data_IF_589128093771
#
_entry.id   IF_589128093771
#
_cell.length_a   1.000
_cell.length_b   1.000
_cell.length_c   1.000
_cell.angle_alpha   90.00
_cell.angle_beta   90.00
_cell.angle_gamma   90.00
#
_symmetry.space_group_name_H-M   'P 1'
#
loop_
_entity.id
_entity.type
_entity.pdbx_description
1 polymer ?
#
# COMPACT_ATOMS: atom_id res chain seq x y z
N UNK A 1 8.95 -13.48 7.17
CA UNK A 1 8.08 -13.28 6.08
C UNK A 1 8.92 -13.77 4.50
N UNK A 2 8.27 -14.58 3.66
CA UNK A 2 8.13 -14.98 2.48
C UNK A 2 8.47 -13.33 1.31
N UNK A 3 9.85 -13.05 0.81
CA UNK A 3 9.67 -12.01 0.09
C UNK A 3 10.02 -12.58 -1.52
N UNK A 4 9.61 -13.84 -1.91
CA UNK A 4 10.20 -14.56 -3.06
C UNK A 4 8.31 -15.29 -3.26
N UNK A 5 7.41 -15.02 -2.56
CA UNK A 5 6.28 -15.54 -3.68
C UNK A 5 5.47 -14.52 -3.31
N UNK A 6 4.31 -14.55 -4.26
CA UNK A 6 3.10 -13.82 -4.04
C UNK A 6 2.07 -15.09 -3.34
N UNK A 7 1.34 -14.48 -2.63
CA UNK A 7 0.35 -15.38 -1.65
C UNK A 7 -0.81 -14.81 -1.89
N UNK A 8 -2.12 -15.66 -2.24
CA UNK A 8 -3.40 -15.34 -2.18
C UNK A 8 -4.18 -15.43 -0.63
N UNK A 9 -4.21 -14.05 -0.07
CA UNK A 9 -4.74 -13.91 1.29
C UNK A 9 -6.03 -13.25 1.45
N UNK A 10 -6.64 -14.27 2.80
CA UNK A 10 -7.96 -12.78 3.51
C UNK A 10 -7.31 -12.06 3.99
N UNK A 11 -7.50 -10.66 4.00
CA UNK A 11 -7.42 -9.93 5.07
C UNK A 11 -8.98 -9.57 5.91
N UNK A 12 -9.01 -8.69 7.03
CA UNK A 12 -9.87 -8.18 7.79
C UNK A 12 -10.27 -6.93 7.15
N UNK A 13 -11.04 -6.02 7.62
CA UNK A 13 -11.48 -4.83 6.93
C UNK A 13 -9.85 -4.41 7.77
N UNK A 14 -9.22 -2.91 7.32
CA UNK A 14 -8.28 -2.42 7.29
C UNK A 14 -8.05 -0.71 7.85
N UNK A 15 -8.11 -0.10 9.00
CA UNK A 15 -8.88 1.11 9.05
C UNK A 15 -7.85 1.99 8.73
N UNK A 16 -7.70 3.07 8.05
CA UNK A 16 -6.93 3.91 7.92
C UNK A 16 -7.45 5.10 7.51
N UNK A 17 -6.27 6.60 8.24
CA UNK A 17 -6.35 7.58 7.97
C UNK A 17 -5.79 8.25 6.87
N UNK A 18 -6.49 8.51 5.25
CA UNK A 18 -6.16 8.90 4.18
C UNK A 18 -5.89 10.47 3.51
N UNK A 19 -4.82 10.69 3.17
CA UNK A 19 -4.54 12.63 2.56
C UNK A 19 -5.88 12.27 1.62
N UNK A 20 -6.50 13.70 0.96
CA UNK A 20 -6.83 14.22 0.22
C UNK A 20 -6.39 13.00 -1.23
N UNK A 21 -6.61 12.58 -1.86
CA UNK A 21 -6.71 12.05 -3.40
C UNK A 21 -5.63 13.45 -4.27
N UNK A 22 -4.78 12.53 -4.66
CA UNK A 22 -3.32 13.32 -5.71
C UNK A 22 -3.48 12.40 -6.88
N UNK A 23 -2.36 12.55 -7.62
CA UNK A 23 -1.72 12.08 -8.67
C UNK A 23 -0.31 12.61 -8.40
N UNK A 24 0.94 11.66 -8.31
CA UNK A 24 1.96 11.98 -7.99
C UNK A 24 2.83 10.93 -8.61
N UNK A 25 4.24 11.28 -9.02
CA UNK A 25 5.23 10.41 -8.74
C UNK A 25 5.69 9.65 -7.58
N UNK A 26 5.55 8.75 -7.12
CA UNK A 26 6.28 8.12 -5.82
C UNK A 26 7.60 8.57 -5.70
N UNK A 27 8.59 8.41 -6.33
CA UNK A 27 9.96 9.24 -6.00
C UNK A 27 9.82 10.51 -5.99
N UNK A 28 8.44 11.31 -6.41
CA UNK A 28 8.79 12.87 -6.39
C UNK A 28 7.08 13.80 -6.32
N UNK A 29 6.64 13.08 -4.70
CA UNK A 29 5.71 13.35 -4.09
C UNK A 29 5.92 14.73 -3.85
N UNK A 30 5.20 15.69 -4.08
CA UNK A 30 5.27 17.34 -3.47
C UNK A 30 5.44 17.45 -2.15
N UNK A 31 6.18 18.55 -1.59
CA UNK A 31 6.26 18.60 -0.30
C UNK A 31 4.65 19.03 0.50
N UNK A 32 3.86 19.81 -0.38
CA UNK A 32 2.95 20.64 0.27
C UNK A 32 1.47 19.42 0.43
N UNK A 33 2.25 18.23 -0.36
CA UNK A 33 1.18 17.19 -0.14
C UNK A 33 1.45 16.47 0.85
N UNK A 34 3.06 16.39 1.67
CA UNK A 34 3.55 15.83 3.04
C UNK A 34 2.71 16.09 3.72
N UNK A 35 3.05 18.03 3.69
CA UNK A 35 2.39 19.05 4.75
C UNK A 35 1.17 19.06 5.10
N UNK A 36 0.54 19.19 3.50
CA UNK A 36 -0.91 18.85 4.29
C UNK A 36 -1.27 17.40 5.34
N UNK A 37 -1.17 16.35 4.43
CA UNK A 37 -1.31 14.98 5.08
C UNK A 37 -0.80 15.47 6.76
N UNK A 38 0.02 15.63 7.13
CA UNK A 38 1.11 15.78 7.96
C UNK A 38 0.48 16.83 9.06
N UNK A 39 -0.21 17.99 8.60
CA UNK A 39 -1.25 18.62 9.44
C UNK A 39 -2.68 17.90 9.64
N UNK A 40 -3.00 17.40 8.60
CA UNK A 40 -4.42 16.81 8.94
C UNK A 40 -4.04 15.64 10.22
N UNK A 41 -3.09 14.88 10.38
CA UNK A 41 -3.02 14.21 11.14
C UNK A 41 -3.21 14.37 12.28
N UNK A 42 -2.25 15.75 12.59
CA UNK A 42 -1.75 16.33 13.64
C UNK A 42 -3.51 16.65 14.04
N UNK A 43 -4.12 17.58 13.92
CA UNK A 43 -5.75 18.43 13.69
C UNK A 43 -6.48 16.64 13.90
N UNK A 44 -6.27 15.57 13.60
CA UNK A 44 -7.39 14.36 14.25
C UNK A 44 -6.73 14.08 15.18
N UNK A 45 -5.17 13.96 15.81
CA UNK A 45 -4.36 13.39 16.39
C UNK A 45 -4.18 11.52 15.92
N UNK A 46 -3.93 11.46 14.84
CA UNK A 46 -3.14 10.21 14.14
C UNK A 46 -1.62 10.72 13.96
N UNK A 47 -1.07 9.63 15.11
CA UNK A 47 0.10 9.64 14.92
C UNK A 47 0.51 9.01 13.47
N UNK A 48 1.56 9.81 12.65
CA UNK A 48 1.98 9.59 11.97
C UNK A 48 3.41 8.74 11.77
N UNK A 49 3.80 7.66 10.88
CA UNK A 49 4.86 6.90 11.11
C UNK A 49 4.86 5.63 10.66
N UNK A 50 4.90 4.70 11.37
CA UNK A 50 4.76 3.46 11.26
C UNK A 50 3.95 2.65 11.75
N UNK A 51 3.49 2.10 10.47
CA UNK A 51 3.23 1.61 9.54
C UNK A 51 2.78 2.75 9.11
N UNK A 52 3.34 3.28 7.74
CA UNK A 52 2.59 4.06 6.72
C UNK A 52 2.45 3.37 5.22
N UNK A 53 1.81 4.16 4.41
CA UNK A 53 1.91 3.71 3.38
C UNK A 53 1.43 4.40 2.26
N UNK A 54 1.16 3.90 0.80
CA UNK A 54 0.63 4.75 -0.44
C UNK A 54 -0.91 3.95 -0.91
N UNK A 55 -1.75 4.50 -1.21
CA UNK A 55 -2.93 3.65 -2.18
C UNK A 55 -2.22 4.05 -3.79
N UNK A 56 -1.97 2.58 -4.56
CA UNK A 56 -2.26 2.65 -5.87
C UNK A 56 -3.61 2.98 -6.56
N UNK A 57 -4.38 3.98 -7.80
CA UNK A 57 -5.73 3.94 -7.92
C UNK A 57 -5.62 2.73 -8.65
N UNK A 58 -6.75 1.42 -9.01
CA UNK A 58 -7.10 0.60 -9.48
C UNK A 58 -6.97 0.72 -10.88
N UNK A 59 -7.56 2.24 -11.24
CA UNK A 59 -7.03 2.51 -12.93
C UNK A 59 -6.04 2.30 -13.39
N UNK A 60 -4.77 2.59 -12.42
CA UNK A 60 -3.27 2.49 -12.66
C UNK A 60 -2.78 1.45 -12.78
N UNK A 61 -3.42 0.53 -11.95
CA UNK A 61 -3.46 -1.47 -11.62
C UNK A 61 -3.68 -2.16 -13.05
N UNK A 62 -4.44 -1.72 -13.82
CA UNK A 62 -4.97 -2.11 -15.01
C UNK A 62 -4.35 -1.95 -15.86
N UNK A 63 -3.91 -0.50 -15.93
CA UNK A 63 -2.88 -0.57 -17.10
C UNK A 63 -1.68 -0.77 -16.84
N UNK A 64 -1.87 -1.29 -15.84
CA UNK A 64 -0.21 -1.57 -15.30
C UNK A 64 1.07 -0.21 -14.84
N UNK A 65 0.45 0.41 -14.49
CA UNK A 65 1.38 1.99 -14.77
C UNK A 65 1.13 1.86 -13.15
N UNK A 66 2.27 1.79 -12.41
CA UNK A 66 2.75 1.81 -11.05
C UNK A 66 3.84 3.14 -10.39
N UNK A 67 4.35 3.73 -11.09
CA UNK A 67 4.97 4.87 -10.75
C UNK A 67 4.11 6.04 -10.01
N UNK A 68 2.78 6.02 -10.60
CA UNK A 68 2.02 6.96 -9.80
C UNK A 68 1.11 6.33 -8.49
N UNK A 69 0.98 7.22 -7.37
CA UNK A 69 0.45 6.68 -6.40
C UNK A 69 -0.49 8.09 -6.08
N UNK A 70 -2.02 7.82 -5.32
CA UNK A 70 -2.93 8.14 -5.39
C UNK A 70 -3.49 9.13 -4.08
N UNK A 71 -2.97 8.43 -2.81
CA UNK A 71 -3.09 8.59 -1.30
C UNK A 71 -1.43 8.30 -0.24
N UNK A 72 -1.46 9.10 0.15
CA UNK A 72 -0.76 8.82 1.76
C UNK A 72 -1.53 7.99 2.47
N UNK A 73 -1.26 7.23 3.56
CA UNK A 73 -2.67 6.29 4.22
C UNK A 73 -1.23 6.05 5.40
N UNK A 74 -1.96 6.47 6.68
CA UNK A 74 -1.18 5.87 8.22
C UNK A 74 -2.48 4.79 8.42
N UNK A 75 -1.99 3.86 9.05
CA UNK A 75 -2.98 2.64 9.36
C UNK A 75 -3.09 3.02 10.77
N UNK A 76 -4.82 2.93 10.99
CA UNK A 76 -5.08 3.21 12.36
C UNK A 76 -5.69 1.90 13.07
N UNK A 77 -5.79 1.79 14.40
CA UNK A 77 -6.57 0.54 15.24
C UNK A 77 -7.55 1.22 15.47
N UNK A 78 -7.91 2.13 15.60
CA UNK A 78 -9.28 2.94 16.91
C UNK A 78 -10.14 3.64 15.79
N UNK A 79 -11.30 3.12 15.46
CA UNK A 79 -12.42 3.77 14.12
C UNK A 79 -12.78 4.86 14.36
N UNK A 80 -12.21 5.40 15.47
CA UNK A 80 -12.72 6.90 15.78
C UNK A 80 -11.92 7.82 14.95
N UNK A 81 -10.86 7.16 14.79
CA UNK A 81 -9.25 8.04 14.18
C UNK A 81 -9.58 8.16 12.15
N UNK A 82 -10.11 6.71 11.80
CA UNK A 82 -10.29 6.26 10.58
C UNK A 82 -11.06 7.36 9.73
N UNK A 83 -10.41 7.67 8.78
CA UNK A 83 -11.80 8.66 7.65
C UNK A 83 -11.82 7.95 6.40
N UNK A 84 -11.34 6.50 6.42
CA UNK A 84 -11.67 5.71 5.26
C UNK A 84 -11.41 3.91 5.86
N UNK A 85 -11.60 2.74 5.13
CA UNK A 85 -11.36 1.76 5.23
C UNK A 85 -11.11 1.37 4.40
N UNK A 86 -9.77 -0.03 3.95
CA UNK A 86 -9.53 -0.92 2.73
C UNK A 86 -10.82 -2.10 2.96
N UNK A 87 -11.79 -2.57 2.47
CA UNK A 87 -12.38 -3.91 2.46
C UNK A 87 -11.92 -4.72 2.56
N UNK A 88 -12.47 -5.86 3.57
CA UNK A 88 -12.61 -7.03 3.69
C UNK A 88 -12.68 -7.72 2.55
N UNK A 89 -11.48 -8.74 2.39
CA UNK A 89 -11.30 -9.57 1.73
C UNK A 89 -10.36 -10.43 0.81
N UNK A 90 -10.47 -10.85 -0.10
CA UNK A 90 -9.13 -11.41 -0.56
C UNK A 90 -8.32 -10.85 -1.73
N UNK A 91 -7.07 -11.22 -1.38
CA UNK A 91 -5.70 -10.42 -1.94
C UNK A 91 -4.80 -10.88 -2.61
N UNK A 92 -3.99 -10.80 -3.38
CA UNK A 92 -2.80 -11.24 -4.08
C UNK A 92 -1.79 -10.12 -3.15
N UNK A 93 -1.01 -11.07 -2.40
CA UNK A 93 -0.27 -10.13 -1.41
C UNK A 93 1.64 -10.74 -1.86
N UNK A 94 2.61 -9.74 -1.59
CA UNK A 94 3.72 -9.95 -2.06
C UNK A 94 4.70 -8.95 -1.42
N UNK A 95 5.68 -9.53 -0.90
CA UNK A 95 6.48 -8.75 0.37
C UNK A 95 7.55 -8.30 -0.58
N UNK A 96 8.91 -7.40 -0.69
CA UNK A 96 9.87 -7.31 -1.41
C UNK A 96 10.73 -6.11 -0.11
N UNK A 97 12.29 -6.57 -0.33
CA UNK A 97 13.20 -5.09 0.17
C UNK A 97 12.66 -3.81 -0.11
N UNK A 98 13.25 -2.97 -0.04
CA UNK A 98 13.50 -1.59 0.10
C UNK A 98 12.26 -0.80 1.08
N UNK A 99 12.27 0.57 -0.29
CA UNK A 99 11.11 1.47 0.26
C UNK A 99 10.05 1.38 -0.70
N UNK A 100 8.84 2.44 -0.07
CA UNK A 100 8.00 2.53 -0.97
C UNK A 100 7.95 3.42 -2.51
N UNK A 101 9.33 3.61 -2.68
CA UNK A 101 9.83 3.93 -3.72
C UNK A 101 10.56 3.25 -5.40
N UNK A 102 10.62 1.65 -4.28
CA UNK A 102 11.03 0.25 -5.19
C UNK A 102 10.24 -0.42 -5.49
N UNK A 103 9.09 -0.26 -6.17
CA UNK A 103 7.98 -1.18 -5.79
C UNK A 103 8.10 -2.10 -6.66
N UNK A 104 8.84 -1.81 -8.36
CA UNK A 104 8.64 -2.33 -9.52
C UNK A 104 8.81 -3.72 -9.25
N UNK A 105 9.71 -4.60 -8.79
CA UNK A 105 9.77 -5.94 -8.77
C UNK A 105 8.81 -6.53 -8.08
N UNK A 106 8.23 -6.08 -7.04
CA UNK A 106 7.19 -6.30 -6.27
C UNK A 106 5.43 -6.50 -7.68
N UNK A 107 5.65 -5.13 -8.17
CA UNK A 107 4.42 -5.38 -8.90
C UNK A 107 4.31 -6.50 -9.94
N UNK A 108 5.61 -6.57 -10.65
CA UNK A 108 5.77 -7.16 -11.62
C UNK A 108 5.10 -8.60 -11.31
N UNK A 109 5.53 -9.38 -10.05
CA UNK A 109 5.67 -10.52 -9.73
C UNK A 109 3.56 -10.40 -9.15
N UNK A 110 3.45 -9.66 -9.05
CA UNK A 110 2.01 -9.23 -8.54
C UNK A 110 1.22 -9.38 -9.55
N UNK A 111 1.46 -8.86 -10.81
CA UNK A 111 0.43 -9.17 -12.17
C UNK A 111 1.09 -10.31 -12.80
N UNK A 112 2.09 -10.71 -12.89
CA UNK A 112 2.73 -11.98 -13.16
C UNK A 112 1.64 -13.36 -12.62
N UNK A 113 1.11 -13.34 -11.36
CA UNK A 113 0.38 -13.95 -10.62
C UNK A 113 -0.91 -14.13 -10.70
N UNK A 114 -1.50 -12.56 -11.17
CA UNK A 114 -2.82 -12.66 -11.45
C UNK A 114 -2.72 -12.63 -12.63
N UNK A 115 -2.58 -12.77 -13.68
CA UNK A 115 -2.48 -13.01 -14.97
C UNK A 115 -2.46 -14.95 -15.14
N UNK A 116 -1.49 -15.28 -14.40
CA UNK A 116 -1.73 -16.80 -14.14
C UNK A 116 -2.78 -17.43 -13.38
N UNK A 117 -3.04 -16.70 -12.46
CA UNK A 117 -4.56 -17.32 -11.62
C UNK A 117 -5.55 -17.24 -12.42
N UNK A 118 -5.91 -16.30 -13.66
CA UNK A 118 -6.79 -15.73 -13.96
C UNK A 118 -7.82 -14.75 -13.10
N UNK A 119 -7.24 -14.26 -12.43
CA UNK A 119 -8.19 -13.06 -10.91
C UNK A 119 -8.19 -11.89 -11.51
N UNK A 120 -9.19 -10.77 -11.14
CA UNK A 120 -9.23 -9.85 -11.66
C UNK A 120 -9.11 -9.02 -10.62
N UNK A 121 -8.78 -8.07 -10.91
CA UNK A 121 -8.36 -6.46 -9.73
C UNK A 121 -9.66 -5.70 -9.80
N UNK A 122 -9.93 -6.04 -8.33
CA UNK A 122 -10.94 -4.89 -7.68
C UNK A 122 -10.95 -3.92 -7.40
N UNK A 123 -9.76 -3.46 -6.75
CA UNK A 123 -9.87 -2.35 -5.94
C UNK A 123 -8.53 -1.42 -6.43
N UNK A 124 -8.17 -0.99 -5.30
CA UNK A 124 -6.84 -0.46 -5.09
C UNK A 124 -5.82 -0.91 -4.69
N UNK A 125 -4.76 -0.67 -5.12
CA UNK A 125 -3.52 -1.52 -4.58
C UNK A 125 -3.13 -0.44 -2.93
N UNK A 126 -2.87 -1.46 -1.82
CA UNK A 126 -2.58 -0.93 -0.02
C UNK A 126 -0.81 -1.10 -0.42
N UNK A 127 0.25 -0.24 -0.39
CA UNK A 127 1.55 -0.42 0.04
C UNK A 127 1.57 -0.40 1.12
N UNK A 128 2.56 -0.86 1.98
CA UNK A 128 2.47 -0.57 3.28
C UNK A 128 4.39 -0.72 3.81
N UNK A 129 4.55 0.31 4.41
CA UNK A 129 6.38 0.29 4.80
C UNK A 129 6.03 -0.66 6.21
N UNK A 130 6.86 -1.90 6.30
CA UNK A 130 7.00 -2.68 7.24
C UNK A 130 8.17 -2.46 7.71
N UNK A 131 8.42 -2.58 8.95
CA UNK A 131 10.23 -2.28 9.77
C UNK A 131 10.29 -3.93 9.94
N UNK A 132 11.43 -4.53 9.83
CA UNK A 132 11.91 -5.50 10.26
C UNK A 132 12.15 -5.29 11.53
N UNK A 133 11.60 -6.13 12.54
CA UNK A 133 11.52 -6.07 14.23
C UNK A 133 13.36 -6.66 14.41
N UNK A 134 14.33 -7.23 13.18
CA UNK A 134 15.21 -7.94 13.98
C UNK A 134 16.38 -6.97 13.62
N UNK A 135 16.07 -5.86 13.70
CA UNK A 135 16.34 -4.53 13.83
C UNK A 135 17.63 -3.67 13.17
N UNK A 136 17.59 -3.55 12.30
CA UNK A 136 18.39 -2.58 11.94
C UNK A 136 17.62 -1.24 11.42
N UNK A 137 18.38 -0.38 12.27
CA UNK A 137 17.92 1.33 12.17
C UNK A 137 18.37 1.85 9.97
N UNK A 138 19.27 0.22 9.88
CA UNK A 138 19.80 0.42 8.63
C UNK A 138 18.68 0.15 7.23
N UNK A 139 18.68 0.78 5.77
CA UNK A 139 17.96 0.47 4.99
C UNK A 139 17.76 -1.03 4.80
N UNK A 140 18.71 -1.90 4.98
CA UNK A 140 18.29 -3.16 5.13
C UNK A 140 16.96 -3.92 5.32
N UNK A 141 16.90 -3.51 6.69
CA UNK A 141 15.56 -3.58 7.42
C UNK A 141 14.30 -3.37 6.58
N UNK A 142 14.38 -2.30 5.61
CA UNK A 142 13.35 -2.14 5.21
C UNK A 142 12.31 -2.97 4.02
N UNK A 143 11.31 -3.31 4.37
CA UNK A 143 10.41 -3.97 3.91
C UNK A 143 9.06 -3.70 3.36
N UNK A 144 8.64 -3.48 1.85
CA UNK A 144 7.48 -3.44 1.71
C UNK A 144 6.20 -4.32 0.96
N UNK A 145 5.30 -4.38 1.99
CA UNK A 145 4.00 -5.14 1.23
C UNK A 145 3.25 -4.44 0.33
N UNK A 146 3.22 -5.35 -0.97
CA UNK A 146 1.54 -4.78 -1.87
C UNK A 146 1.03 -5.74 -1.89
N UNK A 147 -0.64 -5.37 -1.80
CA UNK A 147 -1.41 -6.29 -1.26
C UNK A 147 -2.44 -5.64 -2.56
N UNK A 148 -3.33 -6.30 -3.49
CA UNK A 148 -3.96 -6.18 -4.47
C UNK A 148 -5.37 -6.97 -4.27
N UNK A 149 -6.13 -6.10 -3.92
CA UNK A 149 -7.69 -6.70 -3.76
C UNK A 149 -7.89 -7.70 -5.31
N UNK A 150 -8.83 -8.74 -5.04
CA UNK A 150 -8.95 -9.56 -6.43
C UNK A 150 -10.15 -10.35 -6.09
N UNK A 151 -10.64 -10.87 -7.34
CA UNK A 151 -11.65 -11.70 -7.45
C UNK A 151 -11.02 -12.78 -8.45
N UNK A 152 -11.43 -13.95 -8.59
CA UNK A 152 -11.85 -15.07 -9.61
C UNK A 152 -12.68 -14.76 -10.83
N UNK A 153 -11.74 -14.50 -11.87
CA UNK A 153 -12.76 -14.27 -13.57
C UNK A 153 -14.00 -15.44 -13.38
N UNK A 154 -15.13 -15.03 -13.46
CA UNK A 154 -16.24 -16.05 -13.68
C UNK A 154 -16.19 -16.44 -15.11
#
# INVERSE_FOLDING_TARGET
MDTRNVQLLSFEETLIFQSTPFEADRQAIPDEIWLDFYLRCKQNHVTFGYPEGYLTAREQLKKQETKTVSRIVAFVKDASLANASIPAGLFAAACGPGSLEDTDSIYERLFSFIRENRLEIIGDACEERLIDEVGSSEKKGQITRVRIPVRCFK
#
